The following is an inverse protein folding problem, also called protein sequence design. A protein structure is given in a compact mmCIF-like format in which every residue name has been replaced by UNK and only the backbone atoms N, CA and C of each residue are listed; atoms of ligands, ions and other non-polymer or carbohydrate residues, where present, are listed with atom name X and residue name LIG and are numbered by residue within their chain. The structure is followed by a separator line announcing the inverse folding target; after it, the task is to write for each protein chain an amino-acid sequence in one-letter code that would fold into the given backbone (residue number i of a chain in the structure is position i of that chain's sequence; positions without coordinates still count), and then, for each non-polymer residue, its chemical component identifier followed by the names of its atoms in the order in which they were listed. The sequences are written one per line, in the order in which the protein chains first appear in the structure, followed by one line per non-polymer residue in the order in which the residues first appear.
data_IF_664801534425
#
_entry.id   IF_664801534425
#
_cell.length_a   1.000
_cell.length_b   1.000
_cell.length_c   1.000
_cell.angle_alpha   90.00
_cell.angle_beta   90.00
_cell.angle_gamma   90.00
#
_symmetry.space_group_name_H-M   'P 1'
#
loop_
_entity.id
_entity.type
_entity.pdbx_description
1 polymer ?
#
# COMPACT_ATOMS: atom_id res chain seq x y z
N UNK A 1 -6.02 -10.66 18.02
CA UNK A 1 -6.20 -9.46 16.94
C UNK A 1 -7.31 -9.66 16.03
N UNK A 2 -8.36 -10.81 16.04
CA UNK A 2 -8.94 -11.06 15.52
C UNK A 2 -10.10 -9.87 15.43
N UNK A 3 -10.47 -9.29 16.38
CA UNK A 3 -12.00 -8.79 16.47
C UNK A 3 -11.05 -7.04 16.14
N UNK A 4 -9.98 -7.28 15.63
CA UNK A 4 -9.70 -5.55 14.87
C UNK A 4 -9.72 -5.70 13.44
N UNK A 5 -10.32 -7.11 13.14
CA UNK A 5 -10.21 -7.20 11.38
C UNK A 5 -11.56 -6.37 10.79
N UNK A 6 -12.85 -6.51 11.60
CA UNK A 6 -13.75 -6.23 10.81
C UNK A 6 -13.55 -4.08 11.07
N UNK A 7 -13.25 -3.96 11.69
CA UNK A 7 -13.29 -2.47 11.79
C UNK A 7 -12.00 -2.00 10.91
N UNK A 8 -10.76 -2.68 10.78
CA UNK A 8 -9.59 -2.05 9.44
C UNK A 8 -10.23 -2.28 8.19
N UNK A 9 -10.97 -3.13 8.22
CA UNK A 9 -11.68 -3.39 6.69
C UNK A 9 -13.04 -2.06 6.46
N UNK A 10 -13.77 -2.05 7.64
CA UNK A 10 -14.63 -0.61 7.52
C UNK A 10 -13.78 0.34 7.01
N UNK A 11 -12.58 0.04 7.91
CA UNK A 11 -11.96 2.16 7.74
C UNK A 11 -11.63 2.18 6.00
N UNK A 12 -10.88 0.92 5.89
CA UNK A 12 -10.39 1.23 4.47
C UNK A 12 -11.64 1.57 3.40
N UNK A 13 -12.47 0.82 3.38
CA UNK A 13 -13.78 0.77 2.64
C UNK A 13 -14.23 2.08 2.72
N UNK A 14 -14.34 2.89 3.81
CA UNK A 14 -14.75 4.33 4.03
C UNK A 14 -13.68 5.34 3.59
N UNK A 15 -12.12 5.19 4.11
CA UNK A 15 -11.09 5.49 3.29
C UNK A 15 -10.87 5.24 1.84
N UNK A 16 -11.27 4.52 1.19
CA UNK A 16 -11.57 4.51 -0.17
C UNK A 16 -12.63 5.44 -1.06
N UNK A 17 -13.34 5.33 -0.54
CA UNK A 17 -15.11 6.24 -0.56
C UNK A 17 -14.31 7.90 -0.65
N UNK A 18 -13.40 7.79 0.41
CA UNK A 18 -12.97 9.49 0.52
C UNK A 18 -12.30 9.62 -0.84
N UNK A 19 -11.29 8.53 -1.67
CA UNK A 19 -10.37 8.85 -2.49
C UNK A 19 -11.11 8.78 -3.98
N UNK A 20 -12.40 8.07 -3.84
CA UNK A 20 -13.36 8.82 -5.24
C UNK A 20 -13.53 10.17 -5.48
N UNK A 21 -13.43 10.87 -4.31
CA UNK A 21 -14.46 12.34 -4.49
C UNK A 21 -12.60 13.11 -4.57
N UNK A 22 -11.35 12.57 -4.89
CA UNK A 22 -10.34 12.65 -5.61
C UNK A 22 -9.62 13.84 -4.42
N UNK A 23 -9.80 13.19 -3.08
CA UNK A 23 -9.51 13.70 -1.74
C UNK A 23 -8.72 12.65 -1.03
N UNK A 24 -7.75 12.27 -1.59
CA UNK A 24 -6.39 11.70 -1.14
C UNK A 24 -6.20 12.02 0.29
N UNK A 25 -5.74 13.62 0.43
CA UNK A 25 -5.64 13.75 1.26
C UNK A 25 -5.91 13.31 2.85
N UNK A 26 -7.24 13.22 3.08
CA UNK A 26 -8.10 12.59 4.36
C UNK A 26 -7.61 10.95 4.48
N UNK A 27 -7.39 10.55 3.45
CA UNK A 27 -7.22 9.14 3.02
C UNK A 27 -5.54 9.17 3.66
N UNK A 28 -4.92 9.36 3.36
CA UNK A 28 -3.60 9.75 3.50
C UNK A 28 -3.04 10.06 4.94
N UNK A 29 -3.74 10.84 5.95
CA UNK A 29 -3.52 11.64 7.18
C UNK A 29 -3.63 10.62 8.13
N UNK A 30 -5.23 9.90 7.80
CA UNK A 30 -5.34 8.82 8.66
C UNK A 30 -5.08 7.75 8.90
N UNK A 31 -4.54 7.27 7.69
CA UNK A 31 -4.07 5.61 7.57
C UNK A 31 -2.44 5.85 7.68
N UNK A 32 -1.78 6.92 7.14
CA UNK A 32 -0.43 7.31 7.53
C UNK A 32 0.30 7.58 8.50
N UNK A 33 -0.75 8.38 9.38
CA UNK A 33 -0.11 9.57 10.37
C UNK A 33 -1.33 9.44 11.60
N UNK A 34 -2.23 9.59 11.54
CA UNK A 34 -3.33 9.09 12.99
C UNK A 34 -3.07 7.73 13.82
N UNK A 35 -3.45 6.86 12.72
CA UNK A 35 -3.19 5.18 13.10
C UNK A 35 -2.17 5.02 14.10
N UNK A 36 -1.03 5.17 13.17
CA UNK A 36 0.24 4.65 13.86
C UNK A 36 0.62 5.38 14.56
N UNK A 37 0.29 6.65 14.88
CA UNK A 37 0.32 7.70 16.34
C UNK A 37 -0.18 6.93 17.09
N UNK A 38 -1.66 6.57 17.19
CA UNK A 38 -2.33 6.67 18.03
C UNK A 38 -2.12 4.43 18.49
N UNK A 39 -1.61 3.91 17.51
CA UNK A 39 -0.98 2.82 17.54
C UNK A 39 0.31 2.83 18.65
N UNK A 40 1.24 3.85 18.95
CA UNK A 40 2.02 4.20 19.17
C UNK A 40 1.71 4.20 20.83
N UNK A 41 0.97 5.71 20.84
CA UNK A 41 0.48 5.94 21.74
C UNK A 41 -0.09 4.85 23.38
N UNK A 42 -1.07 4.27 22.33
CA UNK A 42 -1.56 2.85 22.68
C UNK A 42 -0.94 1.88 23.53
N UNK A 43 -0.13 1.56 22.49
CA UNK A 43 1.36 0.82 23.11
C UNK A 43 2.42 0.98 24.32
N UNK A 44 2.77 2.20 24.28
CA UNK A 44 3.11 2.95 25.71
C UNK A 44 2.64 2.84 26.80
N UNK A 45 1.01 2.90 26.86
CA UNK A 45 0.22 3.22 27.75
C UNK A 45 0.08 1.46 28.19
N UNK A 46 -0.31 0.65 27.53
CA UNK A 46 -0.26 -0.91 27.51
C UNK A 46 0.85 -1.59 28.14
N UNK A 47 1.90 -1.23 28.07
CA UNK A 47 3.55 -1.35 28.36
C UNK A 47 3.41 -1.50 29.77
N UNK A 48 2.90 -0.28 30.19
CA UNK A 48 2.62 -0.05 32.14
C UNK A 48 1.44 -0.69 32.34
N UNK A 49 0.68 -2.05 31.83
CA UNK A 49 -0.20 -2.63 32.21
C UNK A 49 -0.18 -4.08 31.75
N UNK A 50 0.61 -4.61 31.07
CA UNK A 50 1.55 -5.89 30.75
C UNK A 50 1.53 -5.96 29.46
N UNK A 51 2.74 -6.94 29.00
CA UNK A 51 3.84 -7.27 27.63
C UNK A 51 2.22 -7.78 26.85
N UNK A 52 1.35 -8.78 26.97
CA UNK A 52 0.15 -9.32 26.32
C UNK A 52 -0.55 -8.26 26.10
N UNK A 53 -0.68 -7.62 26.99
CA UNK A 53 -1.65 -6.16 26.29
C UNK A 53 -1.41 -5.42 25.60
N UNK A 54 0.01 -4.70 25.94
CA UNK A 54 0.58 -3.85 25.16
C UNK A 54 0.97 -4.23 23.33
N UNK A 55 0.40 -6.16 23.17
CA UNK A 55 0.56 -5.93 21.63
C UNK A 55 -1.08 -6.00 21.44
N UNK A 56 -1.82 -6.22 21.95
CA UNK A 56 -3.04 -6.67 21.43
C UNK A 56 -4.02 -5.05 21.28
N UNK A 57 -4.16 -4.39 22.41
CA UNK A 57 -5.01 -3.57 22.44
C UNK A 57 -4.46 -2.42 21.31
N UNK A 58 -3.44 -2.13 21.09
CA UNK A 58 -3.05 -1.18 20.36
C UNK A 58 -3.76 -1.12 18.54
N UNK A 59 -3.84 -2.21 18.37
CA UNK A 59 -4.27 -2.67 16.93
C UNK A 59 -5.99 -2.56 16.68
N UNK A 60 -6.25 -2.48 18.08
CA UNK A 60 -7.63 -2.68 18.41
C UNK A 60 -8.33 -0.89 18.30
N UNK A 61 -7.30 -0.53 19.47
CA UNK A 61 -7.49 1.15 19.82
C UNK A 61 -7.71 1.69 18.33
N UNK A 62 -6.53 1.59 17.63
CA UNK A 62 -6.52 2.14 16.59
C UNK A 62 -6.98 2.31 15.20
N UNK A 63 -7.57 0.65 14.92
CA UNK A 63 -8.88 0.42 14.18
C UNK A 63 -9.33 1.36 14.42
N UNK A 64 -10.06 0.98 15.86
CA UNK A 64 -11.50 1.58 15.95
C UNK A 64 -11.36 3.36 15.74
N UNK A 65 -10.80 3.55 16.51
CA UNK A 65 -10.25 5.03 16.01
C UNK A 65 -10.35 6.03 14.74
N UNK A 66 -9.40 4.93 13.87
CA UNK A 66 -9.03 5.38 12.57
C UNK A 66 -10.59 5.21 12.00
N UNK A 67 -11.07 4.36 11.90
CA UNK A 67 -12.36 4.00 11.07
C UNK A 67 -13.81 5.20 11.90
N UNK A 68 -13.82 6.41 13.07
CA UNK A 68 -14.38 6.95 13.55
C UNK A 68 -13.88 8.18 12.77
N UNK A 69 -12.57 7.95 12.81
CA UNK A 69 -11.94 9.42 12.13
C UNK A 69 -12.11 9.37 10.50
N UNK A 70 -12.07 8.51 10.08
CA UNK A 70 -12.31 8.83 8.86
C UNK A 70 -13.87 8.37 8.47
N UNK A 71 -14.77 7.93 8.84
CA UNK A 71 -16.01 8.44 8.85
C UNK A 71 -16.53 10.23 8.87
N UNK A 72 -16.14 10.22 10.32
CA UNK A 72 -16.52 12.10 10.23
C UNK A 72 -15.84 12.52 9.28
N UNK A 73 -14.91 12.36 8.47
CA UNK A 73 -14.40 13.12 7.17
C UNK A 73 -14.89 12.68 5.74
N UNK A 74 -15.81 11.42 5.90
CA UNK A 74 -16.79 11.51 4.72
C UNK A 74 -17.77 12.30 5.02
N UNK A 75 -18.76 11.85 6.36
CA UNK A 75 -19.74 12.52 6.90
C UNK A 75 -19.40 13.88 6.08
N UNK A 76 -18.66 14.60 6.40
CA UNK A 76 -18.34 16.25 6.30
C UNK A 76 -18.09 16.29 4.73
N UNK A 77 -17.44 15.59 3.44
CA UNK A 77 -17.64 15.89 2.92
C UNK A 77 -18.64 15.76 2.10
N UNK A 78 -19.52 14.16 2.23
CA UNK A 78 -20.63 14.49 1.32
C UNK A 78 -21.92 15.26 1.94
N UNK A 79 -21.55 16.36 3.17
CA UNK A 79 -22.74 16.87 3.22
C UNK A 79 -21.92 18.35 2.62
N UNK A 80 -20.98 18.50 2.38
CA UNK A 80 -20.52 19.53 1.49
C UNK A 80 -20.45 19.42 -0.31
N UNK A 81 -20.43 18.32 -0.77
CA UNK A 81 -20.50 18.14 -1.56
C UNK A 81 -21.80 17.51 -2.47
N UNK A 82 -22.73 17.05 -1.42
CA UNK A 82 -23.89 16.27 -2.05
C UNK A 82 -24.93 16.98 -1.59
N UNK A 83 -25.06 17.54 -0.37
CA UNK A 83 -26.25 18.01 -0.22
C UNK A 83 -26.62 19.29 -1.21
N UNK A 84 -27.76 18.79 -1.73
CA UNK A 84 -29.01 18.41 -1.86
C UNK A 84 -30.00 17.66 -2.24
N UNK A 85 -29.12 16.98 -3.07
CA UNK A 85 -29.85 16.17 -4.37
C UNK A 85 -30.00 14.65 -3.96
N UNK A 86 -29.76 14.00 -3.25
CA UNK A 86 -29.73 12.78 -2.94
C UNK A 86 -30.71 12.06 -1.37
N UNK A 87 -31.70 11.97 -2.18
CA UNK A 87 -32.69 11.26 -1.16
C UNK A 87 -32.05 9.53 -1.92
N UNK A 88 -31.00 8.71 -1.16
CA UNK A 88 -30.95 7.70 -1.43
C UNK A 88 -32.21 6.51 -0.56
N UNK A 89 -32.65 5.85 -0.68
CA UNK A 89 -33.23 5.17 -0.25
C UNK A 89 -32.38 3.51 -0.58
N UNK A 90 -31.79 3.25 0.88
CA UNK A 90 -30.71 2.05 1.25
C UNK A 90 -31.22 0.62 0.21
N UNK A 91 -32.47 0.80 0.17
CA UNK A 91 -32.90 -0.69 0.14
C UNK A 91 -33.18 -1.05 -1.64
N UNK A 92 -32.94 0.16 -2.40
CA UNK A 92 -33.18 0.13 -4.07
C UNK A 92 -31.86 -0.03 -4.53
N UNK A 93 -30.69 0.10 -3.62
CA UNK A 93 -29.19 0.22 -3.99
C UNK A 93 -29.09 -1.04 -3.89
N UNK A 94 -29.12 -2.08 -3.02
CA UNK A 94 -28.82 -3.74 -3.08
C UNK A 94 -29.51 -4.08 -4.14
N UNK A 95 -30.31 -3.80 -4.44
CA UNK A 95 -31.26 -4.50 -5.68
C UNK A 95 -31.46 -3.90 -7.26
N UNK A 96 -30.40 -3.37 -7.07
CA UNK A 96 -30.15 -2.57 -8.25
C UNK A 96 -29.60 -3.49 -9.22
N UNK A 97 -29.64 -3.47 -10.85
CA UNK A 97 -28.97 -4.01 -11.80
C UNK A 97 -26.83 -3.49 -11.67
N UNK A 98 -27.05 -2.62 -11.22
CA UNK A 98 -25.50 -1.73 -10.93
C UNK A 98 -25.01 -2.62 -9.74
N UNK A 99 -25.32 -3.38 -8.61
CA UNK A 99 -25.10 -4.26 -7.51
C UNK A 99 -24.19 -5.11 -8.01
N UNK A 100 -25.08 -6.06 -8.97
CA UNK A 100 -24.34 -6.68 -10.05
C UNK A 100 -23.29 -6.67 -10.74
N UNK A 101 -23.26 -5.67 -11.63
CA UNK A 101 -22.11 -5.55 -12.30
C UNK A 101 -20.96 -5.02 -11.73
N UNK A 102 -21.05 -4.30 -10.24
CA UNK A 102 -20.25 -3.96 -10.03
C UNK A 102 -19.58 -5.53 -8.86
N UNK A 103 -20.21 -6.32 -8.08
CA UNK A 103 -19.61 -7.65 -8.26
C UNK A 103 -19.24 -8.60 -9.11
N UNK A 104 -19.78 -8.82 -10.35
CA UNK A 104 -18.78 -9.34 -11.38
C UNK A 104 -17.44 -8.31 -11.60
N UNK A 105 -17.53 -7.03 -11.42
CA UNK A 105 -16.11 -6.32 -11.45
C UNK A 105 -15.35 -7.01 -10.28
N UNK A 106 -15.96 -6.69 -9.52
CA UNK A 106 -14.90 -7.05 -8.07
C UNK A 106 -14.51 -8.31 -8.08
N UNK A 107 -15.25 -9.40 -8.21
CA UNK A 107 -14.97 -10.56 -8.01
C UNK A 107 -13.30 -10.86 -8.56
N UNK A 108 -13.49 -10.36 -9.65
CA UNK A 108 -11.76 -10.83 -10.45
C UNK A 108 -10.44 -10.24 -9.73
N UNK A 109 -11.48 -8.66 -9.62
CA UNK A 109 -10.01 -7.77 -8.76
C UNK A 109 -9.79 -8.33 -7.01
N UNK A 110 -10.45 -9.09 -6.35
CA UNK A 110 -10.73 -9.89 -5.60
C UNK A 110 -9.65 -11.10 -5.66
N UNK A 111 -9.25 -11.73 -6.72
CA UNK A 111 -8.15 -12.74 -6.70
C UNK A 111 -6.83 -12.37 -7.43
N UNK A 112 -6.84 -11.81 -7.98
CA UNK A 112 -5.75 -10.82 -8.44
C UNK A 112 -4.86 -9.77 -7.21
N UNK A 113 -6.12 -9.59 -6.10
CA UNK A 113 -5.24 -8.97 -4.71
C UNK A 113 -4.87 -9.80 -3.97
N UNK A 114 -5.89 -10.93 -3.83
CA UNK A 114 -5.10 -12.44 -2.89
C UNK A 114 -3.98 -13.08 -3.45
N UNK A 115 -4.05 -13.08 -4.73
CA UNK A 115 -2.54 -13.46 -5.35
C UNK A 115 -1.73 -12.74 -5.13
N UNK A 116 -1.68 -10.90 -5.56
CA UNK A 116 -0.58 -10.33 -5.44
C UNK A 116 -0.63 -10.65 -4.13
N UNK A 117 -1.00 -10.60 -2.84
CA UNK A 117 -1.03 -10.26 -1.83
C UNK A 117 -0.30 -11.77 -1.11
N UNK A 118 -0.62 -12.97 -1.52
CA UNK A 118 0.32 -13.87 -1.14
C UNK A 118 1.87 -14.04 -1.92
N UNK A 119 1.94 -13.91 -2.91
CA UNK A 119 3.09 -13.39 -3.57
C UNK A 119 3.82 -12.42 -2.90
N UNK A 120 3.20 -11.42 -2.26
CA UNK A 120 4.21 -10.48 -1.66
C UNK A 120 4.84 -11.23 0.10
N UNK A 121 4.00 -11.89 0.35
CA UNK A 121 4.45 -13.10 1.89
C UNK A 121 5.11 -14.00 1.53
N UNK A 122 5.31 -14.39 0.42
CA UNK A 122 5.65 -15.80 0.10
C UNK A 122 6.86 -15.96 0.73
N UNK A 123 7.90 -15.38 0.40
CA UNK A 123 9.58 -14.90 0.92
C UNK A 123 9.28 -15.24 2.47
N UNK A 124 8.43 -14.91 3.17
CA UNK A 124 8.54 -15.13 4.74
C UNK A 124 7.64 -16.50 4.99
N UNK A 125 6.67 -16.81 4.37
CA UNK A 125 6.02 -18.13 4.73
C UNK A 125 6.92 -19.55 4.29
N UNK A 126 7.76 -19.09 2.83
CA UNK A 126 8.81 -20.09 2.66
C UNK A 126 9.75 -19.94 3.87
N UNK A 127 10.42 -19.17 4.04
CA UNK A 127 11.30 -18.96 5.41
C UNK A 127 10.69 -19.81 6.70
N UNK A 128 9.56 -19.15 7.04
CA UNK A 128 8.92 -19.54 8.31
C UNK A 128 8.83 -21.44 7.94
N UNK A 129 8.17 -21.75 6.43
CA UNK A 129 8.21 -23.43 6.70
C UNK A 129 9.41 -23.97 6.74
N UNK A 130 10.54 -23.64 5.81
CA UNK A 130 11.92 -24.49 5.93
C UNK A 130 12.76 -24.39 7.07
N UNK A 131 13.27 -23.12 7.73
CA UNK A 131 13.96 -22.28 8.65
C UNK A 131 13.05 -22.45 9.73
N UNK A 132 13.94 -22.08 11.06
CA UNK A 132 13.94 -21.77 12.62
C UNK A 132 13.20 -20.23 12.39
N UNK A 133 12.82 -19.64 13.61
CA UNK A 133 12.07 -18.51 13.37
C UNK A 133 12.97 -16.99 13.67
N UNK A 134 14.16 -17.55 13.66
CA UNK A 134 15.56 -16.90 14.18
C UNK A 134 15.70 -16.35 12.34
N UNK A 135 15.69 -17.13 11.81
CA UNK A 135 15.95 -17.17 10.21
C UNK A 135 15.24 -16.01 9.55
N UNK A 136 13.98 -16.73 10.20
CA UNK A 136 12.47 -15.28 9.36
C UNK A 136 12.56 -13.54 10.48
N UNK A 137 13.62 -13.77 11.36
CA UNK A 137 13.53 -12.47 12.09
C UNK A 137 14.58 -11.68 11.50
N UNK A 138 15.93 -12.82 10.84
CA UNK A 138 17.18 -11.87 10.42
C UNK A 138 17.06 -11.51 9.22
N UNK A 139 15.83 -11.97 8.23
CA UNK A 139 15.09 -11.57 6.60
C UNK A 139 14.46 -10.51 6.96
N UNK A 140 13.66 -10.33 8.15
CA UNK A 140 13.16 -8.87 8.24
C UNK A 140 13.47 -7.71 7.52
N UNK A 141 14.33 -7.17 8.88
CA UNK A 141 15.42 -5.88 8.42
C UNK A 141 15.69 -5.55 7.11
N UNK A 142 16.51 -6.70 6.70
CA UNK A 142 16.95 -6.30 4.97
C UNK A 142 15.64 -6.12 4.19
N UNK A 143 14.89 -7.12 4.02
CA UNK A 143 13.39 -6.69 3.44
C UNK A 143 12.80 -5.32 3.65
N UNK A 144 12.56 -5.05 4.79
CA UNK A 144 12.05 -3.41 4.92
C UNK A 144 13.18 -2.49 4.59
N UNK A 145 14.20 -2.59 4.51
CA UNK A 145 15.22 -1.58 4.27
C UNK A 145 15.12 -1.77 2.71
N UNK A 146 15.25 -2.56 2.00
CA UNK A 146 15.33 -2.62 0.21
C UNK A 146 13.54 -1.69 0.00
N UNK A 147 12.91 -2.27 0.62
CA UNK A 147 11.16 -1.64 -0.09
C UNK A 147 11.41 -0.14 0.30
N UNK A 148 12.42 0.11 0.95
CA UNK A 148 12.23 1.82 0.86
C UNK A 148 12.41 2.46 -0.44
N UNK A 149 13.07 1.84 -1.41
CA UNK A 149 13.41 2.05 -2.85
C UNK A 149 11.92 1.75 -3.39
N UNK A 150 11.27 0.72 -3.60
CA UNK A 150 9.90 0.62 -3.61
C UNK A 150 8.72 2.04 -3.26
N UNK A 151 8.70 2.45 -2.50
CA UNK A 151 8.16 3.13 -1.68
C UNK A 151 8.24 4.71 -2.92
N UNK A 152 9.71 4.52 -3.30
CA UNK A 152 9.49 5.82 -3.86
C UNK A 152 8.70 6.29 -5.38
N UNK A 153 8.65 4.68 -6.14
CA UNK A 153 7.56 4.18 -6.99
C UNK A 153 6.17 4.27 -6.55
N UNK A 154 5.72 3.90 -5.51
CA UNK A 154 4.47 4.04 -4.63
C UNK A 154 3.48 5.69 -4.98
N UNK A 155 4.90 6.21 -4.14
CA UNK A 155 4.85 7.48 -4.45
C UNK A 155 4.22 8.31 -5.56
N UNK A 156 5.09 8.24 -6.68
CA UNK A 156 5.01 8.97 -7.98
C UNK A 156 3.38 8.33 -8.72
N UNK A 157 3.29 7.06 -8.19
CA UNK A 157 2.30 6.38 -8.50
C UNK A 157 0.85 6.74 -8.19
N UNK A 158 1.02 7.23 -7.22
CA UNK A 158 -0.23 7.62 -6.71
C UNK A 158 -0.52 9.47 -7.36
N UNK A 159 0.48 9.99 -8.45
CA UNK A 159 0.26 10.96 -8.73
C UNK A 159 0.11 10.95 -10.44
N UNK A 160 0.68 9.51 -10.95
CA UNK A 160 0.62 9.73 -11.99
C UNK A 160 -0.37 8.96 -12.69
N UNK A 161 -1.14 7.81 -11.92
CA UNK A 161 -2.26 7.62 -12.46
C UNK A 161 -2.86 8.45 -12.54
N UNK A 162 -3.68 9.37 -12.35
CA UNK A 162 -4.43 10.10 -12.06
C UNK A 162 -4.64 11.12 -13.94
N UNK A 163 -3.03 11.49 -14.37
CA UNK A 163 -2.72 12.29 -14.86
C UNK A 163 -2.95 11.90 -16.46
N UNK A 164 -1.94 10.25 -15.98
CA UNK A 164 -1.79 9.40 -17.27
C UNK A 164 -3.60 8.64 -17.54
N UNK A 165 -4.88 8.59 -16.90
CA UNK A 165 -5.81 8.23 -17.11
C UNK A 165 -6.69 9.43 -17.86
N UNK A 166 -6.30 10.59 -17.77
CA UNK A 166 -6.78 12.29 -18.15
C UNK A 166 -6.10 12.01 -19.72
N UNK A 167 -4.73 11.80 -19.49
CA UNK A 167 -4.02 11.78 -21.43
C UNK A 167 -5.11 10.41 -22.13
N UNK A 168 -5.03 9.65 -21.26
CA UNK A 168 -5.23 8.37 -22.16
C UNK A 168 -6.94 8.93 -22.41
N UNK A 169 -8.04 9.48 -22.14
CA UNK A 169 -9.23 9.64 -22.22
C UNK A 169 -9.63 10.95 -23.06
N UNK A 170 -8.04 11.73 -23.57
CA UNK A 170 -8.09 12.52 -24.44
C UNK A 170 -7.41 12.31 -25.59
N UNK A 171 -6.88 11.20 -26.05
CA UNK A 171 -5.97 10.52 -27.06
C UNK A 171 -4.74 11.21 -27.04
N UNK A 172 -4.36 11.85 -26.06
CA UNK A 172 -2.62 12.52 -26.16
C UNK A 172 -2.02 11.39 -26.13
N UNK A 173 -1.16 11.24 -26.96
CA UNK A 173 -0.55 9.96 -26.38
C UNK A 173 1.40 10.53 -26.77
N UNK A 174 1.40 11.77 -26.79
CA UNK A 174 2.57 12.35 -26.51
C UNK A 174 2.52 12.99 -25.48
N UNK A 175 1.51 13.72 -25.10
CA UNK A 175 1.62 13.65 -23.69
C UNK A 175 2.04 12.77 -22.51
N UNK A 176 1.26 11.37 -22.97
CA UNK A 176 1.23 9.90 -22.42
C UNK A 176 2.91 10.08 -22.19
N UNK A 177 3.74 9.67 -23.15
CA UNK A 177 4.82 9.28 -23.33
C UNK A 177 5.85 10.36 -22.39
N UNK A 178 5.39 11.80 -22.75
CA UNK A 178 6.52 12.75 -22.19
C UNK A 178 6.27 12.30 -20.76
N UNK A 179 5.19 12.65 -19.89
CA UNK A 179 4.67 12.15 -18.49
C UNK A 179 5.21 11.01 -17.89
N UNK A 180 5.27 9.77 -18.97
CA UNK A 180 6.14 8.40 -18.46
C UNK A 180 7.49 8.72 -18.45
N UNK A 181 7.98 9.45 -19.12
CA UNK A 181 9.86 9.55 -19.33
C UNK A 181 10.21 10.59 -18.14
N UNK A 182 8.97 11.55 -17.66
CA UNK A 182 9.52 12.54 -16.78
C UNK A 182 9.72 11.39 -15.35
N UNK A 183 8.54 10.92 -15.32
CA UNK A 183 8.49 9.93 -13.99
C UNK A 183 9.49 8.96 -13.77
N UNK A 184 9.61 8.39 -14.72
CA UNK A 184 10.38 7.57 -14.76
C UNK A 184 11.75 8.02 -14.34
N UNK A 185 12.18 8.99 -15.05
CA UNK A 185 13.26 9.96 -14.75
C UNK A 185 13.56 10.51 -13.11
N UNK A 186 12.29 10.92 -12.45
CA UNK A 186 12.52 11.33 -10.84
C UNK A 186 12.00 10.23 -10.37
N UNK A 187 11.58 9.28 -10.68
CA UNK A 187 11.99 8.39 -10.03
C UNK A 187 13.50 7.29 -9.54
N UNK A 188 14.11 7.21 -10.73
CA UNK A 188 15.24 6.80 -11.07
C UNK A 188 16.68 7.59 -10.24
N UNK A 189 16.14 9.12 -10.51
CA UNK A 189 17.09 10.56 -9.61
C UNK A 189 16.81 9.92 -8.02
N UNK A 190 16.09 9.88 -7.43
CA UNK A 190 15.64 9.13 -6.56
C UNK A 190 16.42 7.87 -5.82
N UNK A 191 15.76 6.60 -6.73
CA UNK A 191 16.14 5.72 -6.24
C UNK A 191 17.60 5.64 -6.10
N UNK A 192 18.26 5.64 -7.38
CA UNK A 192 19.14 5.49 -7.40
C UNK A 192 20.26 5.40 -6.23
N UNK A 193 20.49 6.95 -6.02
CA UNK A 193 21.34 7.72 -4.53
C UNK A 193 20.93 6.34 -3.30
N UNK A 194 20.05 6.54 -2.77
CA UNK A 194 19.34 5.40 -2.02
C UNK A 194 20.24 3.82 -2.23
N UNK A 195 19.46 3.34 -3.60
CA UNK A 195 20.38 2.19 -3.85
C UNK A 195 21.94 2.14 -3.53
N UNK A 196 22.74 3.44 -4.23
CA UNK A 196 23.79 3.34 -4.18
C UNK A 196 24.36 3.16 -2.44
N UNK A 197 23.76 4.14 -1.59
CA UNK A 197 24.31 4.32 -0.14
C UNK A 197 23.56 2.89 0.70
N UNK A 198 22.53 1.81 0.23
CA UNK A 198 22.86 0.58 0.70
C UNK A 198 23.61 -0.36 0.31
N UNK A 199 24.16 -0.22 -1.21
CA UNK A 199 24.93 -1.03 -1.62
C UNK A 199 26.09 -1.27 -1.54
N UNK A 200 26.70 0.44 -1.12
CA UNK A 200 28.56 0.54 -0.49
C UNK A 200 28.28 0.05 1.19
N UNK A 201 27.45 0.78 1.70
CA UNK A 201 27.50 0.49 3.05
C UNK A 201 26.59 -0.82 3.80
N UNK A 202 26.56 -2.09 3.27
CA UNK A 202 25.33 -2.86 3.53
C UNK A 202 25.44 -3.00 4.74
N UNK A 203 26.90 -3.51 5.27
CA UNK A 203 27.15 -3.88 6.89
C UNK A 203 26.65 -2.98 7.92
N UNK A 204 27.13 -1.56 7.49
CA UNK A 204 27.00 -0.35 8.37
C UNK A 204 24.99 -0.11 8.38
N UNK A 205 24.61 0.19 7.23
CA UNK A 205 23.06 0.10 7.51
C UNK A 205 22.27 -1.32 8.22
N UNK A 206 22.74 -2.18 8.51
CA UNK A 206 22.22 -3.66 8.54
C UNK A 206 22.63 -3.59 10.25
N UNK A 207 23.43 -3.12 10.52
CA UNK A 207 24.26 -2.36 12.31
C UNK A 207 23.15 -1.45 13.25
N UNK A 208 22.66 -0.71 11.79
CA UNK A 208 21.54 0.04 12.82
C UNK A 208 20.20 -0.53 13.19
N UNK A 209 20.28 -1.82 12.81
CA UNK A 209 19.15 -2.51 13.55
C UNK A 209 19.54 -3.56 14.48
N UNK A 210 20.60 -3.42 15.10
CA UNK A 210 21.63 -4.39 15.99
C UNK A 210 22.77 -4.87 15.41
N UNK A 211 23.92 -5.26 16.20
CA UNK A 211 24.96 -5.76 16.10
C UNK A 211 25.15 -7.25 15.17
N UNK A 212 23.96 -8.08 15.81
CA UNK A 212 23.35 -9.45 15.62
C UNK A 212 22.86 -9.32 13.62
N UNK A 213 22.40 -8.29 13.61
CA UNK A 213 21.84 -8.33 11.91
C UNK A 213 22.75 -8.08 10.91
N UNK A 214 24.09 -7.96 11.26
CA UNK A 214 25.29 -7.20 10.34
C UNK A 214 25.18 -8.42 9.39
N UNK A 215 25.24 -9.80 9.39
CA UNK A 215 25.85 -11.16 9.09
C UNK A 215 24.61 -11.26 7.66
N UNK A 216 23.34 -10.11 7.43
CA UNK A 216 21.99 -10.28 7.18
C UNK A 216 22.84 -9.66 5.51
N UNK A 217 23.88 -8.91 5.60
CA UNK A 217 24.22 -7.58 4.83
C UNK A 217 24.24 -8.17 3.35
N UNK A 218 24.01 -9.84 2.36
CA UNK A 218 24.43 -10.39 1.55
C UNK A 218 23.12 -10.20 1.17
N UNK A 219 21.67 -10.58 2.25
CA UNK A 219 20.48 -10.53 1.67
C UNK A 219 20.07 -9.23 1.80
N UNK A 220 20.06 -8.07 2.07
CA UNK A 220 20.14 -6.95 1.69
C UNK A 220 20.61 -6.47 0.42
N UNK A 221 21.71 -6.73 0.21
CA UNK A 221 22.30 -6.46 -1.36
C UNK A 221 21.58 -6.77 -2.43
N UNK A 222 21.34 -8.23 -2.08
CA UNK A 222 20.67 -9.26 -3.62
C UNK A 222 19.28 -8.25 -3.18
N UNK A 223 18.27 -7.99 -2.19
CA UNK A 223 17.01 -7.54 -2.28
C UNK A 223 16.81 -6.07 -2.71
N UNK A 224 18.02 -5.46 -2.39
CA UNK A 224 18.30 -4.22 -2.81
C UNK A 224 18.06 -4.01 -4.46
N UNK A 225 19.18 -4.77 -4.89
CA UNK A 225 19.40 -4.91 -6.58
C UNK A 225 17.92 -5.62 -7.12
N UNK A 226 17.51 -6.32 -6.60
CA UNK A 226 16.05 -6.89 -6.86
C UNK A 226 15.10 -5.81 -7.04
N UNK A 227 14.70 -5.21 -5.81
CA UNK A 227 14.14 -4.10 -5.51
C UNK A 227 13.58 -2.79 -6.91
N UNK A 228 15.50 -3.01 -7.05
CA UNK A 228 15.37 -1.41 -7.85
C UNK A 228 15.64 -2.02 -9.58
N UNK A 229 15.80 -3.00 -10.10
CA UNK A 229 15.05 -3.87 -10.82
C UNK A 229 13.49 -3.99 -11.39
N UNK A 230 12.54 -4.22 -10.40
CA UNK A 230 11.35 -3.99 -9.93
C UNK A 230 10.97 -2.63 -10.26
N UNK A 231 11.96 -1.50 -9.72
CA UNK A 231 11.45 -0.39 -9.81
C UNK A 231 11.42 0.52 -10.97
N UNK A 232 12.43 -0.03 -12.09
CA UNK A 232 12.37 0.21 -13.33
C UNK A 232 11.19 -0.02 -14.06
N UNK A 233 10.74 -1.55 -14.19
CA UNK A 233 10.09 -2.17 -14.68
C UNK A 233 8.40 -1.86 -14.11
N UNK A 234 8.36 -1.74 -12.87
CA UNK A 234 7.15 -1.48 -12.17
C UNK A 234 6.20 -0.35 -12.96
N UNK A 235 6.65 0.30 -13.57
CA UNK A 235 5.82 1.99 -13.96
C UNK A 235 4.60 1.11 -15.29
N UNK A 236 5.56 -0.18 -15.62
CA UNK A 236 4.55 -0.58 -17.13
C UNK A 236 3.08 -0.86 -16.39
N UNK A 237 3.10 -2.20 -15.64
CA UNK A 237 2.00 -2.60 -14.98
C UNK A 237 0.57 -1.82 -14.74
N UNK A 238 1.24 -0.49 -13.75
CA UNK A 238 0.25 0.57 -13.42
C UNK A 238 -0.40 1.18 -15.31
N UNK A 239 0.59 1.19 -15.56
CA UNK A 239 0.40 2.19 -17.17
C UNK A 239 -0.76 1.33 -18.19
N UNK A 240 -0.45 0.01 -17.79
CA UNK A 240 -1.29 -1.25 -18.60
C UNK A 240 -2.62 -1.23 -18.07
N UNK A 241 -2.48 -1.05 -17.31
CA UNK A 241 -4.01 -1.14 -16.10
C UNK A 241 -4.79 0.40 -16.49
N UNK A 242 -4.24 1.24 -16.04
CA UNK A 242 -5.04 2.54 -16.51
C UNK A 242 -5.23 3.07 -17.73
N UNK A 243 -4.35 2.12 -19.06
CA UNK A 243 -4.94 2.24 -20.30
C UNK A 243 -5.75 1.20 -21.25
N UNK A 244 -6.78 1.04 -19.62
CA UNK A 244 -7.48 -0.18 -20.24
C UNK A 244 -7.40 -1.62 -20.63
N UNK A 245 -5.97 -1.98 -20.48
CA UNK A 245 -5.37 -3.42 -21.01
C UNK A 245 -5.21 -4.35 -19.64
N UNK A 246 -6.18 -4.38 -18.72
CA UNK A 246 -5.72 -4.95 -17.22
C UNK A 246 -5.63 -6.03 -17.39
N UNK A 247 -5.91 -7.21 -18.14
CA UNK A 247 -5.56 -8.62 -18.87
C UNK A 247 -4.36 -8.58 -19.01
N UNK A 248 -3.66 -8.12 -19.75
CA UNK A 248 -2.64 -7.59 -20.07
C UNK A 248 -1.61 -7.61 -18.74
N UNK A 249 -2.09 -6.80 -18.27
CA UNK A 249 -1.19 -7.14 -16.97
C UNK A 249 -1.09 -7.64 -16.01
N UNK A 250 -2.15 -8.35 -15.57
CA UNK A 250 -2.70 -9.78 -15.23
C UNK A 250 -1.39 -10.73 -15.30
N UNK A 251 -1.37 -10.85 -16.94
CA UNK A 251 -0.66 -12.14 -17.37
C UNK A 251 1.11 -11.76 -17.15
N UNK A 252 1.45 -10.36 -17.33
CA UNK A 252 2.82 -10.12 -17.29
C UNK A 252 3.37 -10.18 -15.78
N UNK A 253 1.99 -10.20 -14.44
CA UNK A 253 2.36 -10.35 -13.23
C UNK A 253 2.58 -11.75 -12.76
N UNK A 254 2.32 -12.85 -13.79
CA UNK A 254 2.49 -14.11 -13.75
C UNK A 254 3.64 -14.86 -14.07
N UNK A 255 4.33 -14.14 -14.85
CA UNK A 255 5.52 -14.61 -15.16
C UNK A 255 6.75 -13.60 -15.14
#
# INVERSE_FOLDING_TARGET
NACALPFSVIMIIIASATQSFKLLKYKSLVINIFVPLISLLSMVIGLQISNEVAISIPILFSSIFGCVLIAFFLTKIVKKKISPFVKINSVDIIRSEFSVDLLKFSYPLMFVTIIGTAMHWMDIYMLGFFYDNTTVGMYHPPARTAGLIRMILIAFMGIFSPILTELYSNNDRKGMVNVYHLVVRWIMTLALPLFLLIILFPKKVMFLFGPQYQESYMILSILTTSVLIQTFIGIGGPTLTMTGYPKINFFNSMF
#
